data_IF_244239518906
#
_entry.id   IF_244239518906
#
_cell.length_a   1.000
_cell.length_b   1.000
_cell.length_c   1.000
_cell.angle_alpha   90.00
_cell.angle_beta   90.00
_cell.angle_gamma   90.00
#
_symmetry.space_group_name_H-M   'P 1'
#
loop_
_entity.id
_entity.type
_entity.pdbx_description
1 polymer ?
#
# COMPACT_ATOMS: atom_id res chain seq x y z
N UNK A 1 36.32 29.05 -16.09
CA UNK A 1 34.79 29.34 -15.85
C UNK A 1 34.23 27.85 -15.95
N UNK A 2 34.08 27.23 -14.62
CA UNK A 2 33.82 25.79 -14.59
C UNK A 2 32.17 25.32 -14.52
N UNK A 3 31.66 24.67 -15.90
CA UNK A 3 30.38 24.87 -15.28
C UNK A 3 30.52 22.65 -14.48
N UNK A 4 29.59 23.51 -13.63
CA UNK A 4 29.54 21.96 -13.04
C UNK A 4 28.45 21.39 -13.41
N UNK A 5 28.59 20.11 -13.70
CA UNK A 5 28.00 18.89 -14.29
C UNK A 5 27.07 18.45 -13.14
N UNK A 6 25.82 19.15 -13.32
CA UNK A 6 24.54 18.56 -12.31
C UNK A 6 24.37 16.65 -12.75
N UNK A 7 25.05 16.38 -12.06
CA UNK A 7 24.87 14.81 -12.55
C UNK A 7 23.17 14.93 -11.59
N UNK A 8 21.92 15.06 -11.89
CA UNK A 8 21.04 14.61 -11.50
C UNK A 8 20.61 12.87 -11.51
N UNK A 9 21.22 12.37 -10.33
CA UNK A 9 20.95 10.92 -10.24
C UNK A 9 19.06 10.86 -10.28
N UNK A 10 18.93 9.97 -11.30
CA UNK A 10 17.48 9.26 -11.71
C UNK A 10 17.69 8.70 -10.26
N UNK A 11 16.24 8.72 -9.43
CA UNK A 11 15.65 7.85 -8.42
C UNK A 11 15.55 6.66 -8.98
N UNK A 12 16.41 5.66 -9.49
CA UNK A 12 16.48 4.39 -9.94
C UNK A 12 15.42 3.74 -9.19
N UNK A 13 14.36 3.02 -9.83
CA UNK A 13 13.24 2.34 -8.97
C UNK A 13 13.92 1.09 -7.29
N UNK A 14 13.21 1.43 -6.22
CA UNK A 14 14.31 0.78 -5.41
C UNK A 14 13.80 -0.87 -5.92
N UNK A 15 14.78 -1.59 -6.25
CA UNK A 15 14.85 -2.91 -6.35
C UNK A 15 14.24 -4.16 -5.08
N UNK A 16 13.87 -4.90 -5.59
CA UNK A 16 13.61 -5.20 -3.83
C UNK A 16 14.70 -5.51 -2.45
N UNK A 17 15.87 -5.61 -3.07
CA UNK A 17 17.09 -5.38 -1.86
C UNK A 17 17.30 -3.71 -2.09
N UNK A 18 16.81 -3.04 -2.68
CA UNK A 18 16.55 -1.42 -2.17
C UNK A 18 15.85 -1.04 -1.37
N UNK A 19 14.66 -1.71 -1.21
CA UNK A 19 14.01 -1.33 -0.27
C UNK A 19 14.31 -1.88 1.33
N UNK A 20 15.48 -2.59 1.29
CA UNK A 20 16.00 -3.36 2.61
C UNK A 20 17.30 -2.79 2.82
N UNK A 21 18.04 -1.70 1.11
CA UNK A 21 19.65 -2.15 1.39
C UNK A 21 19.49 -0.06 1.05
N UNK A 22 19.68 0.51 2.38
CA UNK A 22 19.78 2.38 2.36
C UNK A 22 19.50 2.46 3.93
N UNK A 23 19.84 3.44 4.22
CA UNK A 23 19.12 4.66 5.27
C UNK A 23 18.17 4.18 5.89
N UNK A 24 17.06 3.86 5.20
CA UNK A 24 15.98 4.17 5.20
C UNK A 24 14.90 2.68 5.14
N UNK A 25 15.16 2.13 6.54
CA UNK A 25 14.50 0.70 6.53
C UNK A 25 12.72 1.00 6.16
N UNK A 26 12.70 0.39 4.60
CA UNK A 26 11.12 0.01 4.15
C UNK A 26 10.02 -1.49 4.38
N UNK A 27 10.53 -1.35 5.43
CA UNK A 27 10.25 -3.07 5.85
C UNK A 27 8.66 -3.02 5.50
N UNK A 28 7.67 -1.62 6.15
CA UNK A 28 6.69 -2.04 6.50
C UNK A 28 5.98 -2.05 4.98
N UNK A 29 6.50 -1.00 3.79
CA UNK A 29 5.94 -1.19 2.14
C UNK A 29 6.44 -2.12 1.45
N UNK A 30 7.41 -2.77 2.05
CA UNK A 30 7.74 -4.60 1.53
C UNK A 30 6.69 -5.50 2.09
N UNK A 31 6.05 -5.50 3.46
CA UNK A 31 5.30 -5.96 3.80
C UNK A 31 3.70 -6.42 3.19
N UNK A 32 3.52 -4.34 3.14
CA UNK A 32 2.55 -4.35 2.29
C UNK A 32 2.51 -5.14 0.72
N UNK A 33 3.67 -4.77 0.34
CA UNK A 33 3.86 -4.78 -1.47
C UNK A 33 3.59 -6.71 -1.50
N UNK A 34 4.14 -7.66 -0.24
CA UNK A 34 3.94 -8.86 -0.49
C UNK A 34 2.55 -9.30 -0.79
N UNK A 35 1.85 -8.51 0.00
CA UNK A 35 0.61 -8.92 0.34
C UNK A 35 -0.53 -8.59 -1.02
N UNK A 36 -0.12 -7.16 -1.82
CA UNK A 36 -0.57 -7.23 -2.50
C UNK A 36 -0.21 -7.97 -3.67
N UNK A 37 1.28 -8.17 -4.22
CA UNK A 37 1.58 -8.85 -5.25
C UNK A 37 0.83 -10.27 -5.23
N UNK A 38 1.29 -10.83 -3.98
CA UNK A 38 1.31 -12.66 -3.95
C UNK A 38 0.42 -12.48 -2.90
N UNK A 39 -0.90 -12.58 -2.67
CA UNK A 39 -1.42 -12.52 -1.58
C UNK A 39 -1.75 -13.86 -1.47
N UNK A 40 -2.05 -13.93 0.66
CA UNK A 40 -1.64 -15.35 0.86
C UNK A 40 -3.33 -16.51 0.49
N UNK A 41 -3.38 -17.34 -0.02
CA UNK A 41 -4.06 -18.19 -0.23
C UNK A 41 -5.09 -19.29 0.96
N UNK A 42 -4.17 -19.27 1.96
CA UNK A 42 -4.81 -20.34 2.88
C UNK A 42 -4.25 -19.92 4.43
N UNK A 43 -4.88 -19.84 4.84
CA UNK A 43 -5.17 -19.29 6.79
C UNK A 43 -3.43 -19.86 7.04
N UNK A 44 -2.98 -20.74 6.94
CA UNK A 44 -1.34 -21.06 7.49
C UNK A 44 -0.42 -20.71 6.41
N UNK A 45 -0.68 -20.09 5.32
CA UNK A 45 0.14 -18.54 4.09
C UNK A 45 -0.23 -17.22 4.91
N UNK A 46 -1.41 -16.73 5.55
CA UNK A 46 -1.91 -15.55 5.83
C UNK A 46 -1.24 -15.59 7.33
N UNK A 47 -1.44 -16.63 8.34
CA UNK A 47 -0.62 -16.69 9.73
C UNK A 47 0.66 -16.36 9.21
N UNK A 48 1.10 -16.76 8.03
CA UNK A 48 3.07 -16.64 8.03
C UNK A 48 3.02 -15.71 7.62
N UNK A 49 2.68 -14.81 7.02
CA UNK A 49 2.27 -13.79 6.32
C UNK A 49 2.53 -12.57 7.55
N UNK A 50 1.32 -12.88 8.35
CA UNK A 50 1.40 -11.81 9.80
C UNK A 50 2.40 -11.85 10.61
N UNK A 51 3.30 -13.95 10.79
CA UNK A 51 4.22 -13.47 11.64
C UNK A 51 5.58 -12.92 11.30
N UNK A 52 5.43 -13.13 9.57
CA UNK A 52 6.72 -12.73 8.80
C UNK A 52 6.55 -11.11 9.27
N UNK A 53 5.23 -10.53 8.71
CA UNK A 53 5.95 -8.98 8.72
C UNK A 53 5.00 -8.41 9.75
N UNK A 54 4.91 -8.64 10.52
CA UNK A 54 4.43 -8.21 11.48
C UNK A 54 4.30 -8.71 13.53
N UNK A 55 3.81 -9.74 13.41
CA UNK A 55 4.45 -9.98 14.64
C UNK A 55 5.98 -10.14 14.89
N UNK A 56 7.12 -10.78 14.09
CA UNK A 56 8.41 -10.66 14.11
C UNK A 56 9.15 -9.59 14.32
N UNK A 57 8.54 -8.54 14.16
CA UNK A 57 9.34 -6.87 14.03
C UNK A 57 8.45 -6.20 15.34
N UNK A 58 7.66 -6.54 16.28
CA UNK A 58 6.82 -6.18 17.36
C UNK A 58 5.62 -5.24 16.90
N UNK A 59 5.37 -4.95 16.03
CA UNK A 59 4.04 -4.05 15.30
C UNK A 59 2.79 -4.85 15.84
N UNK A 60 2.76 -5.81 16.10
CA UNK A 60 1.15 -6.61 16.61
C UNK A 60 1.40 -7.64 16.91
N UNK A 61 0.39 -7.99 17.42
CA UNK A 61 0.65 -9.34 18.42
C UNK A 61 -0.08 -10.30 17.53
N UNK A 62 0.00 -11.53 17.81
CA UNK A 62 -0.38 -12.77 16.62
C UNK A 62 -2.09 -12.51 16.73
N UNK A 63 -2.83 -12.37 15.65
CA UNK A 63 -3.47 -12.61 15.14
C UNK A 63 -4.63 -13.96 15.41
N UNK A 64 -5.41 -14.60 15.56
CA UNK A 64 -6.39 -15.66 15.58
C UNK A 64 -7.61 -15.94 14.71
N UNK A 65 -8.07 -14.58 14.29
CA UNK A 65 -8.76 -14.60 13.44
C UNK A 65 -8.80 -13.68 12.43
N UNK A 66 -9.28 -13.54 11.62
CA UNK A 66 -9.24 -12.74 10.49
C UNK A 66 -10.87 -12.07 9.93
N UNK A 67 -11.09 -10.42 9.96
CA UNK A 67 -12.39 -10.37 9.45
C UNK A 67 -12.09 -9.12 8.07
N UNK A 68 -13.21 -9.17 7.42
CA UNK A 68 -13.14 -7.61 6.03
C UNK A 68 -14.46 -7.13 5.83
N UNK A 69 -14.84 -6.78 5.78
CA UNK A 69 -15.98 -5.82 5.62
C UNK A 69 -17.08 -6.59 6.47
N UNK A 70 -18.27 -7.43 5.66
CA UNK A 70 -19.33 -7.81 6.04
C UNK A 70 -18.95 -9.67 5.76
N UNK A 71 -17.67 -9.99 5.57
CA UNK A 71 -17.52 -11.70 5.50
C UNK A 71 -17.35 -12.54 6.87
N UNK A 72 -17.37 -13.56 7.01
CA UNK A 72 -17.45 -13.72 8.53
C UNK A 72 -16.48 -14.31 8.54
N UNK A 73 -15.78 -14.11 10.52
CA UNK A 73 -14.76 -14.44 10.55
C UNK A 73 -13.69 -15.47 10.27
N UNK A 74 -12.92 -15.72 9.89
CA UNK A 74 -11.98 -16.75 9.17
C UNK A 74 -10.56 -17.09 10.31
N UNK A 75 -10.83 -18.22 10.88
CA UNK A 75 -9.65 -18.77 12.23
C UNK A 75 -8.63 -18.93 11.70
N UNK A 76 -7.28 -18.27 12.07
CA UNK A 76 -5.98 -18.61 11.79
C UNK A 76 -5.02 -19.41 12.71
N UNK A 77 -6.01 -19.92 13.60
CA UNK A 77 -5.39 -21.27 14.84
C UNK A 77 -4.98 -21.95 13.91
N UNK A 78 -4.19 -23.38 15.07
CA UNK A 78 -3.74 -24.29 14.86
C UNK A 78 -5.02 -25.54 14.87
N UNK A 79 -6.04 -24.81 15.39
CA UNK A 79 -7.27 -25.45 15.64
C UNK A 79 -8.58 -25.39 14.58
N UNK A 80 -8.39 -24.31 13.61
CA UNK A 80 -8.78 -24.24 12.23
C UNK A 80 -8.91 -25.42 11.32
N UNK A 81 -10.40 -25.36 10.82
CA UNK A 81 -10.58 -26.87 10.47
C UNK A 81 -9.97 -26.39 9.05
N UNK A 82 -9.12 -27.47 8.74
CA UNK A 82 -8.39 -28.12 7.39
C UNK A 82 -9.21 -27.44 6.50
N UNK A 83 -9.51 -26.13 5.36
CA UNK A 83 -9.96 -26.07 3.69
C UNK A 83 -11.63 -25.73 4.23
N UNK A 84 -11.63 -25.87 5.18
CA UNK A 84 -13.45 -25.67 5.29
C UNK A 84 -13.87 -23.96 5.10
N UNK A 85 -12.57 -23.24 5.58
CA UNK A 85 -12.87 -21.45 5.43
C UNK A 85 -12.31 -21.12 4.02
N UNK A 86 -11.40 -22.02 3.35
CA UNK A 86 -10.59 -21.24 2.07
C UNK A 86 -11.51 -20.59 1.25
N UNK A 87 -12.98 -20.30 0.96
CA UNK A 87 -13.65 -19.52 -0.23
C UNK A 87 -14.09 -18.04 0.80
N UNK A 88 -14.45 -18.50 1.76
CA UNK A 88 -14.37 -17.32 2.96
C UNK A 88 -13.46 -16.31 2.78
N UNK A 89 -11.88 -17.11 3.37
CA UNK A 89 -10.69 -16.43 3.37
C UNK A 89 -10.30 -15.85 2.10
N UNK A 90 -10.43 -16.55 0.61
CA UNK A 90 -10.11 -16.14 -0.38
C UNK A 90 -11.27 -14.34 -0.64
N UNK A 91 -12.47 -14.59 -0.13
CA UNK A 91 -13.02 -13.66 -0.30
C UNK A 91 -12.89 -12.14 0.80
N UNK A 92 -12.40 -12.35 1.76
CA UNK A 92 -11.50 -11.82 2.83
C UNK A 92 -10.68 -10.60 2.30
N UNK A 93 -9.38 -12.09 1.66
CA UNK A 93 -7.83 -11.43 1.09
C UNK A 93 -8.16 -10.64 0.05
N UNK A 94 -9.59 -10.84 -1.11
CA UNK A 94 -9.37 -9.94 -2.23
C UNK A 94 -10.14 -8.84 -1.82
N UNK A 95 -11.52 -8.80 -1.07
CA UNK A 95 -11.70 -7.60 -0.70
C UNK A 95 -10.61 -6.60 -0.05
N UNK A 96 -9.96 -6.90 0.71
CA UNK A 96 -9.13 -6.00 1.48
C UNK A 96 -8.18 -5.74 0.76
N UNK A 97 -7.35 -6.37 -0.72
CA UNK A 97 -6.89 -6.14 -1.50
C UNK A 97 -7.07 -5.11 -2.21
N UNK A 98 -9.12 -5.15 -2.43
CA UNK A 98 -8.91 -4.08 -3.39
C UNK A 98 -9.41 -3.38 -2.90
N UNK A 99 -9.89 -2.77 -1.39
CA UNK A 99 -9.95 -1.81 -0.48
C UNK A 99 -8.79 -1.37 -0.57
N UNK A 100 -7.49 -1.60 -0.28
CA UNK A 100 -6.08 -1.43 -0.48
C UNK A 100 -5.91 -0.42 -1.74
N UNK A 101 -6.17 -1.38 -2.78
CA UNK A 101 -5.82 -0.51 -3.95
C UNK A 101 -6.49 0.44 -4.53
N UNK A 102 -7.83 0.42 -4.03
CA UNK A 102 -9.15 1.98 -3.82
C UNK A 102 -8.20 2.78 -3.37
N UNK A 103 -7.49 2.90 -1.85
CA UNK A 103 -7.61 3.82 -1.04
C UNK A 103 -5.74 4.41 -1.81
N UNK A 104 -5.14 3.60 -2.22
CA UNK A 104 -4.05 4.06 -3.08
C UNK A 104 -3.90 5.01 -4.30
N UNK A 105 -5.41 4.48 -5.10
CA UNK A 105 -5.78 5.17 -6.19
C UNK A 105 -6.09 6.59 -5.61
N UNK A 106 -7.09 6.64 -4.37
CA UNK A 106 -7.73 7.83 -4.01
C UNK A 106 -6.62 8.64 -3.80
N UNK A 107 -5.35 8.37 -3.24
CA UNK A 107 -4.16 8.95 -2.85
C UNK A 107 -3.70 9.86 -4.31
N UNK A 108 -3.65 9.64 -5.26
CA UNK A 108 -2.99 10.15 -6.72
C UNK A 108 -3.91 11.33 -7.08
N UNK A 109 -2.95 12.18 -7.62
CA UNK A 109 -3.28 13.51 -8.34
C UNK A 109 -4.16 13.19 -9.40
N UNK A 110 -5.37 14.41 -9.73
CA UNK A 110 -5.77 15.69 -8.95
C UNK A 110 -6.19 15.61 -7.62
N UNK A 111 -7.22 14.76 -7.60
CA UNK A 111 -8.36 14.94 -6.42
C UNK A 111 -7.87 13.77 -5.64
N UNK A 112 -6.33 13.88 -4.72
CA UNK A 112 -5.97 13.15 -3.65
C UNK A 112 -6.84 13.16 -2.46
N UNK A 113 -6.89 12.23 -1.74
CA UNK A 113 -7.84 11.72 -1.12
C UNK A 113 -7.10 11.27 0.20
N UNK A 114 -6.41 11.76 1.05
CA UNK A 114 -5.75 11.54 2.15
C UNK A 114 -6.79 10.85 3.50
N UNK A 115 -7.69 10.57 3.43
CA UNK A 115 -9.36 10.02 4.55
C UNK A 115 -8.47 8.96 5.09
N UNK A 116 -7.92 7.86 4.40
CA UNK A 116 -7.06 6.72 5.11
C UNK A 116 -5.71 7.42 5.71
N UNK A 117 -5.12 7.92 5.25
CA UNK A 117 -4.00 8.78 6.40
C UNK A 117 -4.57 8.95 7.58
N UNK A 118 -5.47 9.99 7.46
CA UNK A 118 -6.53 10.86 8.51
C UNK A 118 -6.95 9.48 9.44
N UNK A 119 -7.12 8.62 8.93
CA UNK A 119 -8.32 7.52 9.83
C UNK A 119 -7.10 6.65 10.24
N UNK A 120 -6.50 6.35 9.61
CA UNK A 120 -4.83 5.77 10.65
C UNK A 120 -4.20 5.96 11.58
N UNK A 121 -3.87 7.61 11.72
CA UNK A 121 -3.92 8.38 12.74
C UNK A 121 -4.50 8.66 13.90
N UNK A 122 -6.02 8.90 13.14
CA UNK A 122 -6.92 8.96 14.91
C UNK A 122 -7.22 7.50 15.12
N UNK A 123 -7.23 6.30 14.13
CA UNK A 123 -7.21 5.18 14.81
C UNK A 123 -5.99 4.70 15.40
N UNK A 124 -4.86 5.40 15.70
CA UNK A 124 -3.51 4.89 16.51
C UNK A 124 -2.62 3.94 15.71
N UNK A 125 -3.28 3.69 14.53
CA UNK A 125 -3.09 2.41 13.57
C UNK A 125 -1.48 2.70 12.93
N UNK A 126 -1.18 3.74 13.14
CA UNK A 126 0.37 4.37 12.97
C UNK A 126 0.20 5.18 14.22
N UNK A 127 2.11 5.50 14.14
CA UNK A 127 2.20 6.34 15.35
C UNK A 127 3.44 7.14 15.40
N UNK A 128 4.40 8.08 15.41
CA UNK A 128 5.41 8.51 15.42
C UNK A 128 6.87 7.32 15.89
N UNK A 129 8.02 7.18 15.19
CA UNK A 129 8.93 6.18 15.92
C UNK A 129 9.56 6.70 16.65
N UNK A 130 10.29 6.65 17.21
CA UNK A 130 12.02 7.92 18.11
C UNK A 130 12.12 9.02 17.61
N UNK A 131 12.32 9.21 16.08
CA UNK A 131 12.62 9.82 15.26
C UNK A 131 10.98 10.75 14.56
N UNK A 132 10.89 11.60 15.30
CA UNK A 132 9.87 12.37 14.83
C UNK A 132 9.40 12.33 13.20
N UNK A 133 10.28 12.46 12.34
CA UNK A 133 10.06 12.26 10.76
C UNK A 133 9.70 10.37 10.48
N UNK A 134 9.46 9.99 11.28
CA UNK A 134 9.21 8.52 11.06
C UNK A 134 8.25 8.09 11.54
N UNK A 135 7.29 7.19 11.05
CA UNK A 135 6.57 6.30 11.49
C UNK A 135 6.37 4.99 11.07
N UNK A 136 5.40 4.22 12.66
CA UNK A 136 5.49 2.84 12.57
C UNK A 136 4.39 2.38 12.25
N UNK A 137 3.65 1.05 11.81
CA UNK A 137 2.76 0.95 11.53
C UNK A 137 2.39 0.23 13.39
N UNK A 138 1.20 0.27 14.02
CA UNK A 138 1.03 -0.17 15.06
C UNK A 138 -0.54 -0.80 15.01
N UNK A 139 -0.79 -1.68 14.11
CA UNK A 139 -2.36 -2.11 13.75
C UNK A 139 -2.20 -3.06 15.13
N UNK A 140 -3.78 -3.14 15.22
CA UNK A 140 -4.29 -4.42 15.99
C UNK A 140 -4.86 -5.52 15.63
N UNK A 141 -4.94 -6.81 16.32
CA UNK A 141 -5.32 -7.91 15.27
C UNK A 141 -6.57 -8.24 15.35
N UNK A 142 -7.68 -7.25 16.02
CA UNK A 142 -8.85 -7.32 15.72
C UNK A 142 -9.56 -6.53 14.87
N UNK A 143 -8.53 -5.70 14.01
CA UNK A 143 -8.76 -4.69 13.23
C UNK A 143 -9.09 -5.77 11.51
N UNK A 144 -9.65 -4.79 10.93
CA UNK A 144 -10.08 -5.61 9.42
C UNK A 144 -8.83 -5.76 8.73
N UNK A 145 -8.61 -6.80 7.83
CA UNK A 145 -7.53 -7.03 7.46
C UNK A 145 -6.89 -5.91 6.27
N UNK A 146 -7.64 -5.11 5.35
CA UNK A 146 -7.38 -3.92 4.62
C UNK A 146 -6.90 -2.60 6.00
N UNK A 147 -7.69 -2.99 6.82
CA UNK A 147 -6.82 -1.64 7.73
C UNK A 147 -5.36 -1.75 7.97
N UNK A 148 -5.28 -2.92 8.17
CA UNK A 148 -3.70 -3.81 9.08
C UNK A 148 -3.02 -3.71 7.67
N UNK A 149 -3.32 -3.59 6.76
CA UNK A 149 -2.31 -3.84 5.20
C UNK A 149 -2.28 -2.15 4.89
N UNK A 150 -3.08 -1.22 5.32
CA UNK A 150 -3.11 -0.04 5.06
C UNK A 150 -2.89 0.59 6.06
N UNK A 151 -2.50 0.29 7.47
CA UNK A 151 -1.59 1.03 8.28
C UNK A 151 0.15 0.63 7.77
N UNK A 152 0.22 -0.01 7.28
CA UNK A 152 1.68 -0.27 6.89
C UNK A 152 2.19 0.42 5.57
N UNK A 153 0.96 0.81 4.57
CA UNK A 153 1.34 1.80 3.72
C UNK A 153 1.11 2.90 4.02
N UNK A 154 0.58 3.38 5.03
CA UNK A 154 -0.14 4.79 5.70
C UNK A 154 1.84 5.21 6.77
N UNK A 155 2.02 4.15 7.21
CA UNK A 155 3.41 4.41 7.94
C UNK A 155 4.46 4.57 6.70
N UNK A 156 4.52 4.05 5.79
CA UNK A 156 5.62 4.31 4.74
C UNK A 156 5.51 5.61 3.66
N UNK A 157 4.28 5.91 3.58
CA UNK A 157 3.45 7.76 2.75
C UNK A 157 3.70 8.19 3.81
N UNK A 158 3.60 8.49 4.97
CA UNK A 158 3.83 9.43 6.08
C UNK A 158 4.88 9.86 6.34
N UNK A 159 5.95 8.46 6.46
CA UNK A 159 7.65 8.65 6.11
C UNK A 159 8.10 9.65 4.89
N UNK A 160 7.68 9.19 3.95
CA UNK A 160 8.65 9.19 2.48
C UNK A 160 7.06 10.17 1.95
N UNK A 161 6.60 11.06 2.31
CA UNK A 161 5.30 11.58 1.44
C UNK A 161 6.03 12.50 -0.10
N UNK A 162 6.84 13.04 -0.09
CA UNK A 162 7.20 13.31 -1.65
C UNK A 162 7.69 12.56 -2.62
N UNK A 163 8.23 11.10 -2.00
CA UNK A 163 8.61 10.23 -2.79
C UNK A 163 6.90 9.37 -3.23
N UNK A 164 6.04 9.38 -3.16
CA UNK A 164 4.53 8.78 -3.68
C UNK A 164 4.09 10.24 -3.99
N UNK A 165 4.08 11.39 -3.69
CA UNK A 165 3.10 12.49 -4.59
C UNK A 165 4.02 12.83 -6.17
N UNK A 166 5.46 11.88 -6.14
CA UNK A 166 6.62 12.46 -7.26
C UNK A 166 6.29 10.54 -7.86
N UNK A 167 5.74 9.59 -7.46
CA UNK A 167 6.09 8.29 -8.36
C UNK A 167 5.10 7.45 -7.97
N UNK A 168 4.33 7.23 -7.24
CA UNK A 168 3.07 6.40 -6.94
C UNK A 168 2.49 6.38 -8.15
N UNK A 169 2.71 5.10 -8.96
CA UNK A 169 1.60 5.21 -10.10
C UNK A 169 0.48 3.64 -9.58
N UNK A 170 -0.91 3.92 -9.57
CA UNK A 170 -1.75 2.55 -9.79
C UNK A 170 -2.75 2.67 -11.15
N UNK A 171 -2.10 0.93 -11.72
CA UNK A 171 -3.04 1.28 -13.10
C UNK A 171 -4.35 1.09 -12.71
N UNK A 172 -5.45 1.75 -14.02
CA UNK A 172 -6.67 2.31 -14.02
C UNK A 172 -7.17 0.62 -13.76
N UNK A 173 -6.92 -0.20 -14.53
CA UNK A 173 -7.47 -1.51 -15.09
C UNK A 173 -7.32 -2.48 -14.57
N UNK A 174 -6.15 -2.91 -14.26
CA UNK A 174 -5.41 -3.96 -13.23
C UNK A 174 -4.79 -3.70 -12.06
N UNK A 175 -5.25 -1.97 -11.26
CA UNK A 175 -4.92 -2.22 -10.21
C UNK A 175 -3.05 -2.45 -9.68
N UNK A 176 -2.47 -2.46 -10.61
CA UNK A 176 -0.74 -2.63 -10.30
C UNK A 176 -0.43 -1.37 -9.78
N UNK A 177 0.51 -1.45 -9.00
CA UNK A 177 1.34 -1.14 -8.02
C UNK A 177 2.76 -0.47 -8.73
N UNK A 178 3.12 0.39 -9.19
CA UNK A 178 4.12 1.25 -9.32
C UNK A 178 5.16 2.15 -9.01
N UNK A 179 6.21 2.58 -9.09
CA UNK A 179 7.01 3.35 -8.38
C UNK A 179 7.67 4.49 -9.63
N UNK A 180 7.56 3.69 -10.88
CA UNK A 180 8.59 3.59 -12.35
C UNK A 180 8.40 5.44 -12.65
N UNK A 181 9.21 6.19 -12.40
CA UNK A 181 9.48 7.76 -12.96
C UNK A 181 9.44 7.43 -14.40
N UNK A 182 9.87 7.09 -15.18
CA UNK A 182 10.07 6.35 -16.92
C UNK A 182 9.03 6.60 -17.22
N UNK A 183 7.55 6.07 -16.84
CA UNK A 183 6.50 6.24 -17.59
C UNK A 183 5.45 7.47 -17.85
N UNK A 184 5.42 7.27 -18.68
CA UNK A 184 4.48 8.50 -19.19
C UNK A 184 2.72 8.53 -18.64
N UNK A 185 2.72 8.51 -17.63
CA UNK A 185 0.99 8.33 -17.21
C UNK A 185 0.57 7.59 -15.94
N UNK A 186 0.28 8.46 -14.87
CA UNK A 186 0.47 7.63 -13.64
C UNK A 186 -0.85 6.34 -13.62
N UNK A 187 -1.76 6.03 -14.91
CA UNK A 187 -2.72 5.31 -14.27
C UNK A 187 -2.20 4.24 -15.26
N UNK A 188 -1.26 3.73 -16.19
CA UNK A 188 -1.15 2.62 -16.80
C UNK A 188 -0.23 1.87 -16.26
N UNK A 189 0.31 0.62 -16.99
CA UNK A 189 1.33 -0.05 -16.20
C UNK A 189 1.78 -1.00 -17.98
N UNK A 190 2.61 -2.19 -17.58
CA UNK A 190 3.25 -2.71 -19.00
C UNK A 190 2.35 -3.07 -19.82
N UNK A 191 1.22 -3.79 -19.11
CA UNK A 191 0.07 -4.22 -20.12
C UNK A 191 -0.78 -3.31 -20.59
N UNK A 192 -1.36 -2.35 -19.88
CA UNK A 192 -2.25 -1.21 -20.32
C UNK A 192 -1.80 -0.06 -19.99
N UNK A 193 -2.22 0.38 -21.37
CA UNK A 193 -1.85 2.10 -21.70
C UNK A 193 -2.41 2.83 -20.57
N UNK A 194 -1.49 4.17 -19.89
CA UNK A 194 -2.37 5.09 -19.81
C UNK A 194 -3.34 6.27 -20.51
N UNK A 195 -4.35 6.14 -19.98
CA UNK A 195 -5.67 6.55 -20.44
C UNK A 195 -5.30 8.78 -20.49
N UNK A 196 -5.03 8.61 -20.84
CA UNK A 196 -5.17 10.36 -21.09
C UNK A 196 -6.50 10.70 -20.27
N UNK A 197 -6.24 11.55 -19.11
CA UNK A 197 -7.03 12.01 -18.97
C UNK A 197 -7.58 13.36 -19.95
N UNK A 198 -8.53 13.50 -20.70
CA UNK A 198 -8.80 14.40 -21.23
C UNK A 198 -9.28 15.53 -20.66
N UNK A 199 -8.13 16.40 -20.86
CA UNK A 199 -7.95 17.85 -20.15
C UNK A 199 -9.53 18.34 -20.95
N UNK A 200 -10.60 18.56 -20.52
CA UNK A 200 -11.88 19.05 -21.10
C UNK A 200 -11.34 20.73 -21.31
N UNK A 201 -10.67 21.46 -22.15
CA UNK A 201 -10.31 22.79 -22.02
C UNK A 201 -12.04 22.97 -22.46
N UNK A 202 -11.76 24.27 -21.55
CA UNK A 202 -12.96 24.73 -21.49
C UNK A 202 -13.18 25.91 -22.40
N UNK A 203 -13.81 25.40 -23.54
CA UNK A 203 -13.64 26.26 -24.88
C UNK A 203 -14.62 28.22 -24.43
N UNK A 204 -13.49 28.97 -24.22
CA UNK A 204 -13.39 30.21 -24.88
C UNK A 204 -15.10 30.89 -24.92
N UNK A 205 -15.38 31.31 -24.24
CA UNK A 205 -16.90 32.40 -24.43
C UNK A 205 -16.05 33.05 -25.63
N UNK A 206 -16.78 33.16 -26.84
CA UNK A 206 -16.57 34.36 -27.99
C UNK A 206 -17.05 35.34 -27.35
N UNK A 207 -16.47 36.34 -27.88
CA UNK A 207 -16.48 38.23 -27.62
C UNK A 207 -17.70 38.25 -28.37
N UNK A 208 -19.11 39.54 -27.24
CA UNK A 208 -20.07 39.98 -28.04
C UNK A 208 -19.70 40.77 -29.25
#
# INVERSE_FOLDING_TARGET
>A
MRQAVSHTSIPTLPSTPSLVAGEHDRRALLAALTFIDKPPRSAPALAGWFEKHLVRPGWMRRPTHVTEAFSLPVSLGPSAPAGADEPELQEIVEAARYRVLASLRALMPPAADDRFLSAAIAGGRVRRAGNPALWEPCPREDEQLGDIVLSLFAADILSHREFYDAYLCVCKTCLRIDFDPSRSGRTGCPEHEPTATINVMRRSRPPA
#
